data_IF_672107337714
#
_entry.id   IF_672107337714
#
_cell.length_a   1.000
_cell.length_b   1.000
_cell.length_c   1.000
_cell.angle_alpha   90.00
_cell.angle_beta   90.00
_cell.angle_gamma   90.00
#
_symmetry.space_group_name_H-M   'P 1'
#
loop_
_entity.id
_entity.type
_entity.pdbx_description
1 polymer ?
#
# COMPACT_ATOMS: atom_id res chain seq x y z
N UNK A 1 4.89 13.68 18.50
CA UNK A 1 3.34 13.31 18.36
C UNK A 1 3.45 12.09 17.90
N UNK A 2 2.47 11.03 18.20
CA UNK A 2 2.27 9.50 18.14
C UNK A 2 1.34 9.29 17.57
N UNK A 3 1.75 8.80 16.26
CA UNK A 3 0.61 8.07 15.27
C UNK A 3 -0.43 6.83 15.98
N UNK A 4 -1.72 6.90 15.87
CA UNK A 4 -2.04 5.47 16.49
C UNK A 4 -2.52 4.43 15.24
N UNK A 5 -2.09 3.26 15.35
CA UNK A 5 -2.05 2.73 14.25
C UNK A 5 -3.51 1.42 14.16
N UNK A 6 -4.38 1.11 13.45
CA UNK A 6 -5.47 0.74 13.73
C UNK A 6 -5.55 -0.78 12.54
N UNK A 7 -6.23 -1.52 12.86
CA UNK A 7 -5.92 -2.61 11.65
C UNK A 7 -6.77 -2.38 10.72
N UNK A 8 -5.50 -1.78 9.40
CA UNK A 8 -6.52 -0.91 8.47
C UNK A 8 -6.56 -2.02 7.21
N UNK A 9 -5.70 -3.80 7.07
CA UNK A 9 -6.09 -4.53 5.50
C UNK A 9 -4.78 -4.98 5.87
N UNK A 10 -4.56 -5.86 4.51
CA UNK A 10 -3.76 -6.84 4.29
C UNK A 10 -3.17 -6.51 2.71
N UNK A 11 -1.45 -6.76 2.63
CA UNK A 11 -0.83 -6.10 1.01
C UNK A 11 -0.49 -7.52 1.15
N UNK A 12 -1.11 -8.47 -0.08
CA UNK A 12 -0.88 -9.56 -1.11
C UNK A 12 0.28 -9.52 -1.94
N UNK A 13 0.54 -10.50 -2.86
CA UNK A 13 1.43 -10.93 -3.61
C UNK A 13 0.11 -11.25 -4.52
N UNK A 14 0.11 -11.09 -6.12
CA UNK A 14 -0.95 -11.80 -7.02
C UNK A 14 -0.16 -11.81 -8.15
N UNK A 15 0.02 -12.73 -8.84
CA UNK A 15 0.36 -12.73 -10.47
C UNK A 15 1.43 -11.71 -10.47
N UNK A 16 2.54 -11.33 -9.50
CA UNK A 16 3.55 -10.15 -9.61
C UNK A 16 3.08 -8.63 -9.08
N UNK A 17 1.59 -8.98 -9.00
CA UNK A 17 1.35 -7.25 -9.02
C UNK A 17 1.62 -7.50 -7.26
N UNK A 18 1.04 -6.31 -6.33
CA UNK A 18 0.54 -6.00 -4.97
C UNK A 18 -0.60 -5.75 -4.70
N UNK A 19 -1.50 -6.47 -4.17
CA UNK A 19 -2.71 -5.87 -4.08
C UNK A 19 -2.71 -5.48 -2.37
N UNK A 20 -3.61 -4.42 -2.68
CA UNK A 20 -3.79 -4.04 -0.83
C UNK A 20 -5.53 -4.24 -0.98
N UNK A 21 -5.55 -4.99 0.11
CA UNK A 21 -6.97 -5.57 0.64
C UNK A 21 -7.10 -4.43 2.18
N UNK A 22 -8.02 -3.39 2.23
CA UNK A 22 -8.54 -2.33 3.19
C UNK A 22 -9.79 -2.73 3.58
N UNK A 23 -10.28 -2.35 4.40
CA UNK A 23 -11.68 -2.69 4.62
C UNK A 23 -12.81 -2.18 3.11
N UNK A 24 -12.51 -0.73 3.12
CA UNK A 24 -13.85 -0.14 1.94
C UNK A 24 -13.03 -0.60 0.72
N UNK A 25 -11.77 -0.80 0.17
CA UNK A 25 -11.69 -1.36 -1.41
C UNK A 25 -10.32 -2.33 -1.40
N UNK A 26 -10.25 -2.51 -2.64
CA UNK A 26 -9.02 -3.20 -3.16
C UNK A 26 -8.32 -2.55 -3.99
N UNK A 27 -7.23 -2.19 -3.96
CA UNK A 27 -6.35 -1.17 -4.72
C UNK A 27 -4.64 -2.63 -5.06
N UNK A 28 -4.29 -1.90 -6.05
CA UNK A 28 -3.19 -2.58 -6.45
C UNK A 28 -2.29 -1.75 -6.77
N UNK A 29 -0.58 -2.47 -7.22
CA UNK A 29 0.75 -1.10 -7.58
C UNK A 29 0.84 -2.94 -8.40
N UNK A 30 1.06 -2.05 -10.09
CA UNK A 30 1.08 -3.14 -10.72
C UNK A 30 2.83 -3.69 -10.25
N UNK A 31 3.11 -4.38 -11.11
CA UNK A 31 4.86 -5.31 -10.92
C UNK A 31 5.50 -4.59 -11.39
N UNK A 32 6.07 -3.62 -12.42
CA UNK A 32 6.49 -3.15 -12.94
C UNK A 32 6.31 -1.47 -12.02
N UNK A 33 5.77 -1.31 -11.02
CA UNK A 33 6.21 -0.48 -10.42
C UNK A 33 6.64 -0.26 -9.05
N UNK A 34 5.98 -1.92 -8.74
CA UNK A 34 7.03 -2.24 -7.57
C UNK A 34 8.37 -1.94 -7.48
N UNK A 35 8.82 -2.68 -7.96
CA UNK A 35 10.69 -2.04 -8.45
C UNK A 35 10.86 -0.84 -8.39
N UNK A 36 9.98 0.16 -8.46
CA UNK A 36 10.05 1.62 -8.25
C UNK A 36 10.44 1.97 -6.76
N UNK A 37 9.73 1.25 -6.20
CA UNK A 37 9.44 1.56 -4.27
C UNK A 37 10.53 0.98 -4.00
N UNK A 38 11.34 -0.08 -4.56
CA UNK A 38 12.57 -0.29 -4.36
C UNK A 38 13.75 0.79 -4.59
N UNK A 39 13.32 1.35 -5.48
CA UNK A 39 14.42 2.13 -6.25
C UNK A 39 14.00 3.65 -5.36
N UNK A 40 13.72 3.63 -4.38
CA UNK A 40 12.65 5.12 -3.27
C UNK A 40 11.71 6.06 -4.45
N UNK A 41 11.45 5.70 -5.66
CA UNK A 41 10.48 6.43 -6.75
C UNK A 41 9.01 5.93 -6.21
N UNK A 42 8.14 7.00 -5.88
CA UNK A 42 7.14 6.95 -5.66
C UNK A 42 6.48 5.90 -6.85
N UNK A 43 5.43 4.83 -6.10
CA UNK A 43 4.69 3.84 -7.39
C UNK A 43 2.96 4.59 -7.13
N UNK A 44 2.47 4.65 -8.68
CA UNK A 44 1.34 4.29 -8.60
C UNK A 44 0.29 3.68 -7.96
N UNK A 45 -1.16 4.12 -7.15
CA UNK A 45 -1.86 3.37 -6.45
C UNK A 45 -3.07 3.02 -7.84
N UNK A 46 -3.81 2.10 -7.68
CA UNK A 46 -5.40 2.14 -8.45
C UNK A 46 -6.10 1.25 -8.19
N UNK A 47 -7.62 1.37 -8.11
CA UNK A 47 -8.76 0.79 -7.66
C UNK A 47 -8.96 -0.92 -8.93
N UNK A 48 -9.01 -1.80 -8.37
CA UNK A 48 -8.66 -3.21 -9.25
C UNK A 48 -10.04 -3.23 -10.20
N UNK A 49 -11.22 -2.55 -9.34
CA UNK A 49 -12.37 -2.45 -10.02
C UNK A 49 -12.08 -1.48 -10.93
N UNK A 50 -11.63 -0.66 -11.21
CA UNK A 50 -11.36 0.41 -12.65
C UNK A 50 -10.18 -0.12 -13.21
N UNK A 51 -9.28 -1.32 -13.29
CA UNK A 51 -8.38 -1.57 -13.91
C UNK A 51 -9.13 -3.02 -14.51
N UNK A 52 -9.74 -3.43 -13.82
CA UNK A 52 -10.64 -4.79 -14.82
C UNK A 52 -11.51 -3.99 -15.64
N UNK A 53 -12.10 -2.89 -15.82
CA UNK A 53 -12.91 -2.10 -16.48
C UNK A 53 -12.19 -1.03 -17.56
N UNK A 54 -11.13 -0.93 -17.31
CA UNK A 54 -10.00 0.01 -18.13
C UNK A 54 -8.82 -0.06 -17.63
N UNK A 55 -8.31 -0.73 -18.70
CA UNK A 55 -6.48 -1.05 -18.31
C UNK A 55 -6.10 0.59 -18.08
N UNK A 56 -6.51 1.49 -18.73
CA UNK A 56 -5.92 3.13 -18.38
C UNK A 56 -6.39 4.05 -17.35
N UNK A 57 -7.03 3.16 -17.00
CA UNK A 57 -7.80 3.94 -15.53
C UNK A 57 -6.87 4.57 -14.19
N UNK A 58 -6.80 5.64 -13.93
CA UNK A 58 -5.98 6.48 -13.32
C UNK A 58 -6.20 6.73 -12.27
N UNK A 59 -4.41 6.43 -11.20
CA UNK A 59 -4.43 6.18 -10.59
C UNK A 59 -5.14 6.85 -9.47
N UNK A 60 -5.60 6.51 -8.40
CA UNK A 60 -6.44 6.49 -7.26
C UNK A 60 -5.52 7.32 -5.67
N UNK A 61 -3.95 6.86 -5.69
CA UNK A 61 -3.30 6.77 -4.94
C UNK A 61 -1.77 6.72 -5.36
N UNK A 62 -0.90 6.51 -4.30
CA UNK A 62 0.37 6.53 -4.46
C UNK A 62 1.12 6.08 -3.18
N UNK A 63 1.99 5.10 -3.25
CA UNK A 63 2.68 4.60 -2.46
C UNK A 63 4.30 4.70 -2.57
N UNK A 64 4.78 5.52 -1.04
CA UNK A 64 6.27 5.65 -1.82
C UNK A 64 7.27 4.93 0.02
N UNK A 65 8.48 4.76 -0.08
CA UNK A 65 9.03 4.38 1.26
C UNK A 65 9.35 5.33 1.77
N UNK A 66 8.90 5.90 3.24
CA UNK A 66 9.13 6.45 4.50
C UNK A 66 10.74 6.80 4.39
N UNK A 67 11.35 8.21 4.69
CA UNK A 67 12.38 8.69 5.10
C UNK A 67 12.99 7.88 5.47
N UNK A 68 12.95 7.89 6.94
CA UNK A 68 13.51 6.21 7.81
C UNK A 68 14.12 5.34 6.92
N UNK A 69 13.41 4.86 5.69
CA UNK A 69 13.76 3.90 4.84
C UNK A 69 13.03 2.43 5.81
N UNK A 70 12.20 2.54 6.62
CA UNK A 70 11.18 1.51 7.67
C UNK A 70 9.93 0.72 6.77
N UNK A 71 9.71 1.64 6.55
CA UNK A 71 7.89 1.75 6.43
C UNK A 71 7.61 2.13 4.44
N UNK A 72 6.69 1.69 3.80
CA UNK A 72 6.11 1.98 3.30
C UNK A 72 4.67 3.02 3.27
N UNK A 73 4.79 3.91 2.51
CA UNK A 73 3.43 4.98 2.79
C UNK A 73 2.60 4.25 1.81
N UNK A 74 1.25 4.20 1.85
CA UNK A 74 0.66 4.33 1.03
C UNK A 74 -0.68 5.28 1.06
N UNK A 75 -0.94 6.11 0.42
CA UNK A 75 -2.09 7.18 -0.09
C UNK A 75 -3.02 6.98 -0.79
N UNK A 76 -4.46 7.02 -0.60
CA UNK A 76 -5.60 6.47 -1.66
C UNK A 76 -7.04 7.28 -1.04
N UNK A 77 -7.52 7.64 -2.03
CA UNK A 77 -8.63 8.79 -1.65
C UNK A 77 -8.51 9.12 -0.38
N UNK A 78 -7.45 10.03 -0.32
CA UNK A 78 -7.17 11.02 1.47
C UNK A 78 -7.25 10.17 2.42
N UNK A 79 -6.75 9.09 2.34
CA UNK A 79 -6.74 7.74 3.58
C UNK A 79 -5.20 7.50 3.53
N UNK A 80 -4.09 7.34 4.57
CA UNK A 80 -2.82 7.05 4.55
C UNK A 80 -3.10 5.61 5.62
N UNK A 81 -1.90 4.64 4.56
CA UNK A 81 -1.95 3.64 5.60
C UNK A 81 -0.53 3.65 5.04
N UNK A 82 0.34 2.34 6.17
CA UNK A 82 1.77 1.92 6.14
C UNK A 82 1.80 0.89 6.59
N UNK A 83 2.75 0.32 5.81
CA UNK A 83 2.94 -1.23 6.19
C UNK A 83 4.42 -1.16 6.27
N UNK A 84 5.38 -2.30 7.25
CA UNK A 84 6.79 -2.05 7.40
C UNK A 84 7.41 -2.62 6.00
N UNK A 85 8.09 -1.68 5.51
CA UNK A 85 8.98 -2.74 4.52
C UNK A 85 9.78 -3.94 4.54
N UNK A 86 10.30 -4.63 5.77
CA UNK A 86 10.90 -5.46 6.26
C UNK A 86 9.43 -6.59 5.47
N UNK A 87 8.54 -6.13 5.95
CA UNK A 87 6.84 -7.37 5.54
C UNK A 87 6.97 -7.59 4.14
N UNK A 88 7.09 -5.96 3.36
CA UNK A 88 6.73 -6.39 1.51
C UNK A 88 8.16 -6.98 1.10
N UNK A 89 9.53 -6.45 1.86
CA UNK A 89 10.52 -7.41 1.31
C UNK A 89 10.39 -9.16 1.54
N UNK A 90 9.89 -9.41 2.48
CA UNK A 90 9.70 -10.50 2.91
C UNK A 90 8.67 -11.10 1.96
N UNK A 91 7.49 -10.49 1.47
CA UNK A 91 6.54 -11.01 0.72
C UNK A 91 7.04 -10.94 -0.79
N UNK A 92 7.83 -10.26 -1.20
CA UNK A 92 8.23 -10.28 -2.29
C UNK A 92 9.57 -11.35 -2.64
N UNK A 93 10.13 -11.76 -1.64
CA UNK A 93 10.53 -12.71 -1.91
C UNK A 93 10.39 -14.34 -1.32
N UNK A 94 8.84 -14.11 -1.33
CA UNK A 94 8.13 -15.64 -1.08
C UNK A 94 8.58 -16.02 0.64
N UNK A 95 9.01 -15.03 1.26
CA UNK A 95 9.57 -15.37 3.16
C UNK A 95 7.95 -15.35 4.04
N UNK A 96 7.14 -14.41 3.18
CA UNK A 96 5.64 -13.99 3.80
C UNK A 96 4.50 -14.20 2.92
N UNK A 97 3.48 -14.39 3.88
CA UNK A 97 2.20 -14.46 2.77
C UNK A 97 1.36 -13.02 2.56
N UNK A 98 1.91 -12.45 3.38
CA UNK A 98 1.51 -11.16 3.07
C UNK A 98 1.97 -10.10 4.43
N UNK A 99 2.18 -8.97 3.78
CA UNK A 99 2.13 -7.87 4.80
C UNK A 99 1.02 -6.94 5.48
N UNK A 100 0.82 -6.75 6.48
CA UNK A 100 0.18 -6.18 7.69
C UNK A 100 -0.19 -4.66 7.36
N UNK A 101 -1.25 -3.96 6.72
CA UNK A 101 -1.62 -2.82 6.38
C UNK A 101 -2.12 -2.17 7.13
N UNK A 102 -1.64 -0.87 8.06
CA UNK A 102 -2.41 0.04 9.40
C UNK A 102 -3.06 1.74 8.48
N UNK A 103 -4.16 1.70 8.86
CA UNK A 103 -4.43 2.93 8.99
C UNK A 103 -3.97 3.83 9.56
N UNK A 104 -3.49 5.19 9.01
CA UNK A 104 -2.67 6.19 9.96
C UNK A 104 -4.06 7.38 10.56
N UNK A 105 -4.43 7.12 11.61
CA UNK A 105 -5.70 8.24 12.05
C UNK A 105 -4.73 9.16 12.51
N UNK A 106 -5.03 10.31 12.22
CA UNK A 106 -4.82 12.15 13.47
C UNK A 106 -5.02 11.82 13.92
N UNK A 107 -3.81 11.63 15.20
CA UNK A 107 -3.99 11.96 16.39
C UNK A 107 -4.97 13.43 16.75
N UNK A 108 -5.93 12.79 16.82
CA UNK A 108 -7.39 13.90 17.48
C UNK A 108 -8.77 13.91 17.04
N UNK A 109 -8.93 12.49 16.31
CA UNK A 109 -10.58 13.15 15.78
C UNK A 109 -11.11 11.82 17.03
N UNK A 110 -11.44 12.23 18.33
CA UNK A 110 -12.58 11.21 18.60
C UNK A 110 -14.07 11.55 18.47
N UNK A 111 -14.60 10.22 17.78
CA UNK A 111 -15.91 10.13 17.73
C UNK A 111 -16.71 10.46 18.22
#
# INVERSE_FOLDING_TARGET
>A
MATRRGYGGAARLYNGLVRIDVKTMQAVIPAGKVRRLEDHWPASVYDISDVMKNPDADPVGKAWITRSGKAVMISINDVQYVTPLAQIKGMIKGERKYAHVATMQPAGVHA
#
